data_IF_207791074589
#
_entry.id   IF_207791074589
#
_cell.length_a   1.000
_cell.length_b   1.000
_cell.length_c   1.000
_cell.angle_alpha   90.00
_cell.angle_beta   90.00
_cell.angle_gamma   90.00
#
_symmetry.space_group_name_H-M   'P 1'
#
loop_
_entity.id
_entity.type
_entity.pdbx_description
1 polymer ?
#
# COMPACT_ATOMS: atom_id res chain seq x y z
N UNK A 1 -12.88 19.03 -12.33
CA UNK A 1 -11.69 18.59 -12.97
C UNK A 1 -10.86 17.58 -11.97
N UNK A 2 -10.58 17.97 -10.94
CA UNK A 2 -9.84 17.08 -10.48
C UNK A 2 -10.40 16.73 -8.98
N UNK A 3 -11.76 15.62 -9.11
CA UNK A 3 -13.01 15.43 -8.20
C UNK A 3 -12.09 14.41 -7.47
N UNK A 4 -11.30 13.77 -8.03
CA UNK A 4 -10.78 12.55 -6.65
C UNK A 4 -9.07 12.31 -7.41
N UNK A 5 -8.28 12.09 -6.21
CA UNK A 5 -7.10 11.78 -6.03
C UNK A 5 -6.82 10.60 -5.28
N UNK A 6 -5.33 9.68 -6.27
CA UNK A 6 -4.98 8.69 -5.71
C UNK A 6 -3.81 8.30 -4.86
N UNK A 7 -3.96 8.07 -3.99
CA UNK A 7 -2.03 7.84 -3.12
C UNK A 7 -1.85 6.26 -3.17
N UNK A 8 -0.39 5.70 -3.13
CA UNK A 8 -0.11 4.66 -2.44
C UNK A 8 0.05 4.83 -1.15
N UNK A 9 -0.31 3.46 -0.06
CA UNK A 9 0.23 3.34 0.60
C UNK A 9 1.01 2.34 1.25
N UNK A 10 1.57 2.13 1.78
CA UNK A 10 2.95 1.47 1.78
C UNK A 10 3.37 1.15 3.47
N UNK A 11 2.92 2.20 4.37
CA UNK A 11 3.85 2.06 5.57
C UNK A 11 5.19 2.62 5.41
N UNK A 12 5.79 3.43 4.38
CA UNK A 12 7.35 3.60 3.88
C UNK A 12 6.79 5.02 4.57
N UNK A 13 8.12 5.62 4.64
CA UNK A 13 8.56 7.08 5.08
C UNK A 13 8.07 7.86 3.96
N UNK A 14 8.71 7.11 2.27
CA UNK A 14 8.41 8.16 1.39
C UNK A 14 6.55 7.79 0.74
N UNK A 15 5.73 6.99 0.85
CA UNK A 15 4.38 6.76 0.53
C UNK A 15 3.65 8.02 1.93
N UNK A 16 4.07 7.77 3.06
CA UNK A 16 3.82 8.88 4.44
C UNK A 16 3.66 10.74 3.48
N UNK A 17 5.45 10.94 3.02
CA UNK A 17 4.93 12.19 2.57
C UNK A 17 4.17 11.92 1.17
N UNK A 18 4.22 11.04 0.20
CA UNK A 18 3.12 11.19 -0.65
C UNK A 18 1.73 11.44 -0.43
N UNK A 19 1.43 10.98 0.77
CA UNK A 19 0.28 11.26 1.49
C UNK A 19 -0.02 12.37 1.76
N UNK A 20 0.96 12.80 2.15
CA UNK A 20 1.23 15.05 3.00
C UNK A 20 0.75 14.95 1.48
N UNK A 21 1.44 15.39 0.38
CA UNK A 21 1.28 15.88 -0.68
C UNK A 21 -0.35 15.63 -1.63
N UNK A 22 -0.77 14.42 -1.66
CA UNK A 22 -2.25 14.23 -1.76
C UNK A 22 -3.16 15.07 -1.07
N UNK A 23 -3.34 14.82 0.46
CA UNK A 23 -4.06 15.56 1.08
C UNK A 23 -3.78 17.05 1.28
N UNK A 24 -2.71 17.62 0.94
CA UNK A 24 -2.11 18.95 0.63
C UNK A 24 -3.04 19.50 -0.94
N UNK A 25 -2.81 18.69 -1.81
CA UNK A 25 -3.68 19.11 -3.26
C UNK A 25 -4.71 18.58 -2.87
N UNK A 26 -5.55 17.49 -2.44
CA UNK A 26 -6.90 16.93 -2.02
C UNK A 26 -7.47 18.80 -1.34
N UNK A 27 -7.09 19.14 -0.65
CA UNK A 27 -7.83 20.62 0.56
C UNK A 27 -7.74 21.35 -0.50
N UNK A 28 -6.83 21.72 -1.27
CA UNK A 28 -6.68 22.88 -2.12
C UNK A 28 -7.81 23.09 -3.46
N UNK A 29 -7.87 21.65 -3.78
CA UNK A 29 -8.58 21.03 -5.13
C UNK A 29 -10.31 20.61 -5.09
N UNK A 30 -10.77 21.09 -3.84
CA UNK A 30 -11.31 19.97 -3.07
C UNK A 30 -11.41 18.27 -3.61
N UNK A 31 -10.90 17.55 -3.19
CA UNK A 31 -10.68 16.39 -3.82
C UNK A 31 -11.14 15.54 -2.97
N UNK A 32 -11.78 14.37 -3.57
CA UNK A 32 -11.67 13.29 -2.44
C UNK A 32 -9.91 12.60 -2.73
N UNK A 33 -9.41 12.10 -1.31
CA UNK A 33 -8.59 11.25 -1.64
C UNK A 33 -8.60 10.12 -1.50
N UNK A 34 -7.88 9.00 -2.05
CA UNK A 34 -8.43 7.34 -1.99
C UNK A 34 -6.90 7.05 -2.02
N UNK A 35 -6.83 6.69 -0.77
CA UNK A 35 -5.69 5.61 0.11
C UNK A 35 -5.34 4.27 -0.55
N UNK A 36 -4.63 3.57 -1.42
CA UNK A 36 -5.07 2.46 -2.00
C UNK A 36 -3.66 1.72 -1.46
N UNK A 37 -3.89 0.51 -0.61
CA UNK A 37 -2.98 -0.54 0.11
C UNK A 37 -2.72 -1.46 -0.77
N UNK A 38 -1.76 -2.13 -1.36
CA UNK A 38 -1.61 -3.53 -2.26
C UNK A 38 -1.23 -4.21 -1.05
N UNK A 39 -1.74 -5.29 -0.72
CA UNK A 39 -0.95 -6.82 -0.15
C UNK A 39 -0.75 -7.44 -1.58
N UNK A 40 0.66 -7.43 -1.78
CA UNK A 40 1.42 -8.23 -2.42
C UNK A 40 1.37 -9.62 -2.65
N UNK A 41 0.55 -10.17 -3.50
CA UNK A 41 0.39 -11.70 -3.25
C UNK A 41 1.49 -12.39 -3.87
N UNK A 42 2.45 -11.72 -4.14
CA UNK A 42 4.01 -12.94 -3.80
C UNK A 42 4.40 -12.95 -2.62
N UNK A 43 4.21 -12.39 -1.52
CA UNK A 43 4.47 -12.30 -0.42
C UNK A 43 3.73 -13.98 -0.13
N UNK A 44 2.36 -14.01 -0.16
CA UNK A 44 1.43 -15.28 0.08
C UNK A 44 1.82 -16.17 -1.00
N UNK A 45 2.27 -16.37 -2.50
CA UNK A 45 2.12 -17.36 -3.36
C UNK A 45 3.61 -17.41 -3.60
N UNK A 46 3.84 -18.17 -3.79
CA UNK A 46 5.71 -18.78 -4.52
C UNK A 46 6.58 -18.81 -3.99
N UNK A 47 8.13 -17.94 -4.19
CA UNK A 47 8.91 -18.48 -3.84
C UNK A 47 9.49 -18.26 -2.23
N UNK A 48 8.59 -16.92 -2.00
CA UNK A 48 9.21 -16.44 -0.44
C UNK A 48 8.71 -17.00 0.56
N UNK A 49 7.33 -17.91 0.41
CA UNK A 49 7.01 -18.95 1.76
C UNK A 49 7.95 -19.95 1.71
N UNK A 50 7.90 -20.58 0.83
CA UNK A 50 8.95 -21.58 0.42
C UNK A 50 9.93 -21.93 0.76
N UNK A 51 10.85 -20.76 0.50
CA UNK A 51 12.12 -20.45 1.18
C UNK A 51 11.99 -20.23 2.59
N UNK A 52 11.48 -19.48 3.06
CA UNK A 52 11.03 -19.53 5.06
C UNK A 52 10.72 -20.68 5.16
N UNK A 53 9.55 -21.24 4.60
CA UNK A 53 9.11 -22.61 5.06
C UNK A 53 10.51 -23.77 5.05
N UNK A 54 11.50 -23.95 4.36
CA UNK A 54 12.42 -24.76 3.84
C UNK A 54 13.57 -24.30 5.27
N UNK A 55 13.85 -22.95 5.63
CA UNK A 55 14.68 -22.30 6.10
C UNK A 55 14.54 -23.00 7.61
N UNK A 56 13.42 -22.62 8.06
CA UNK A 56 12.40 -23.09 9.23
C UNK A 56 12.52 -24.62 9.60
N UNK A 57 12.76 -25.24 8.02
CA UNK A 57 12.29 -27.09 8.62
C UNK A 57 10.85 -27.41 8.16
N UNK A 58 9.91 -26.20 7.88
CA UNK A 58 8.33 -27.11 8.21
C UNK A 58 8.29 -27.11 6.57
N UNK A 59 7.17 -28.10 6.66
CA UNK A 59 5.97 -28.08 5.33
C UNK A 59 6.05 -26.82 4.66
N UNK A 60 5.81 -26.80 3.03
CA UNK A 60 6.24 -25.30 2.50
C UNK A 60 4.60 -25.23 2.40
N UNK A 61 4.01 -23.93 2.83
CA UNK A 61 2.59 -23.19 3.18
C UNK A 61 1.83 -23.46 3.37
N UNK A 62 1.84 -24.85 4.31
CA UNK A 62 0.55 -25.86 5.17
C UNK A 62 0.24 -24.70 6.31
N UNK A 63 1.58 -24.23 7.31
CA UNK A 63 1.09 -23.75 8.09
C UNK A 63 1.83 -22.09 8.46
N UNK A 64 2.75 -21.40 7.42
CA UNK A 64 2.66 -20.15 7.56
C UNK A 64 1.93 -19.28 6.60
N UNK A 65 0.97 -19.76 5.76
CA UNK A 65 0.15 -18.93 4.78
C UNK A 65 -0.80 -18.33 5.34
N UNK A 66 -1.63 -18.73 6.59
CA UNK A 66 -2.19 -18.20 7.38
C UNK A 66 -1.99 -17.07 8.32
N UNK A 67 -0.76 -17.05 9.04
CA UNK A 67 -0.33 -16.46 9.69
C UNK A 67 0.28 -15.31 9.04
N UNK A 68 1.13 -15.46 7.92
CA UNK A 68 1.64 -14.64 7.28
C UNK A 68 0.32 -13.52 6.53
N UNK A 69 -0.77 -14.29 6.16
CA UNK A 69 -1.92 -13.07 5.90
C UNK A 69 -2.67 -12.64 6.67
N UNK A 70 -3.23 -13.23 8.55
CA UNK A 70 -3.27 -12.19 9.28
C UNK A 70 -2.15 -10.95 9.91
N UNK A 71 -1.22 -11.42 8.95
CA UNK A 71 0.33 -9.96 9.51
C UNK A 71 -0.44 -8.86 8.63
N UNK A 72 -0.68 -9.46 7.16
CA UNK A 72 -0.58 -8.66 6.11
C UNK A 72 -2.02 -7.69 6.53
N UNK A 73 -3.17 -8.51 6.94
CA UNK A 73 -4.48 -7.61 7.09
C UNK A 73 -4.68 -6.72 8.41
N UNK A 74 -3.26 -7.52 9.11
CA UNK A 74 -3.27 -6.48 10.68
C UNK A 74 -2.13 -4.84 10.12
N UNK A 75 -1.58 -4.87 9.41
CA UNK A 75 -0.71 -4.10 8.84
C UNK A 75 -1.87 -3.06 8.17
N UNK A 76 -2.75 -4.13 6.82
CA UNK A 76 -3.65 -3.23 6.33
C UNK A 76 -4.30 -2.48 7.27
N UNK A 77 -4.92 -2.89 7.98
CA UNK A 77 -5.60 -1.85 9.31
C UNK A 77 -5.43 -0.70 9.77
N UNK A 78 -3.72 -1.39 10.36
CA UNK A 78 -2.95 -0.07 10.74
C UNK A 78 -2.29 1.12 10.04
N UNK A 79 -2.54 0.95 8.53
CA UNK A 79 -2.31 1.75 7.95
C UNK A 79 -3.86 2.41 7.30
N UNK A 80 -5.26 1.91 7.84
CA UNK A 80 -5.76 2.44 7.19
C UNK A 80 -6.38 3.55 8.64
N UNK A 81 -6.21 3.24 9.30
CA UNK A 81 -6.36 4.16 10.74
C UNK A 81 -5.36 5.04 10.85
N UNK A 82 -4.18 5.30 10.35
CA UNK A 82 -3.08 6.07 10.52
C UNK A 82 -3.40 7.43 8.76
N UNK A 83 -4.06 6.51 7.95
CA UNK A 83 -4.29 7.66 6.93
C UNK A 83 -5.74 8.25 6.93
N UNK A 84 -6.96 7.51 8.26
CA UNK A 84 -7.88 8.34 8.40
C UNK A 84 -8.04 9.43 9.13
N UNK A 85 -6.85 9.14 10.30
CA UNK A 85 -6.63 10.22 11.15
C UNK A 85 -6.02 11.12 10.59
N UNK A 86 -5.03 11.13 9.14
CA UNK A 86 -4.33 11.88 8.41
C UNK A 86 -4.83 13.01 7.99
N UNK A 87 -6.20 12.30 7.15
CA UNK A 87 -7.22 12.86 6.77
C UNK A 87 -8.03 13.74 7.35
N UNK A 88 -8.66 13.47 8.56
CA UNK A 88 -9.82 14.18 9.55
C UNK A 88 -8.51 15.30 9.87
N UNK A 89 -7.42 15.78 10.21
CA UNK A 89 -6.90 16.26 10.74
C UNK A 89 -6.61 17.64 9.34
N UNK A 90 -6.47 16.95 8.39
CA UNK A 90 -6.81 18.01 7.00
C UNK A 90 -7.56 18.42 6.59
N UNK A 91 -8.80 17.79 7.48
CA UNK A 91 -9.90 18.30 7.21
C UNK A 91 -10.12 17.84 5.88
N UNK A 92 -9.86 16.71 5.01
CA UNK A 92 -9.90 15.85 3.28
C UNK A 92 -10.78 14.98 3.32
N UNK A 93 -11.83 14.95 2.73
CA UNK A 93 -13.01 13.74 2.56
C UNK A 93 -11.87 12.83 1.89
N UNK A 94 -12.23 11.43 2.29
CA UNK A 94 -10.84 10.26 2.39
C UNK A 94 -11.55 8.89 2.34
N UNK A 95 -10.98 7.78 1.72
CA UNK A 95 -11.25 6.91 1.41
C UNK A 95 -10.35 5.71 1.97
N UNK A 96 -10.22 4.92 1.88
CA UNK A 96 -9.04 3.62 2.04
C UNK A 96 -9.71 2.55 1.40
N UNK A 97 -8.69 1.67 0.46
CA UNK A 97 -8.90 0.39 -0.19
C UNK A 97 -8.09 -0.22 -0.23
N UNK A 98 -8.16 -1.13 0.27
CA UNK A 98 -7.00 -2.82 0.38
C UNK A 98 -7.51 -3.52 -0.76
N UNK A 99 -6.32 -3.87 -1.66
CA UNK A 99 -6.17 -4.91 -3.09
C UNK A 99 -5.20 -5.79 -2.96
N UNK A 100 -5.59 -6.86 -3.50
CA UNK A 100 -4.45 -8.11 -3.40
C UNK A 100 -4.17 -8.55 -5.23
N UNK A 101 -2.81 -8.03 -5.27
CA UNK A 101 -1.75 -8.34 -6.31
C UNK A 101 -0.85 -7.89 -6.34
N UNK A 102 -0.28 -7.85 -7.88
CA UNK A 102 0.65 -7.08 -7.44
C UNK A 102 0.58 -5.75 -7.94
N UNK A 103 1.98 -5.42 -7.23
CA UNK A 103 1.96 -3.95 -6.47
C UNK A 103 1.46 -2.47 -7.87
N UNK A 104 2.28 -2.76 -8.69
CA UNK A 104 2.16 -1.53 -9.53
C UNK A 104 0.81 -1.61 -10.48
N UNK A 105 0.43 -2.80 -11.05
CA UNK A 105 -0.88 -2.94 -12.19
C UNK A 105 -1.76 -3.26 -11.19
N UNK A 106 -2.19 -3.18 -9.77
CA UNK A 106 -2.83 -2.70 -8.81
C UNK A 106 -3.59 -1.63 -8.53
N UNK A 107 -2.31 -0.77 -8.39
CA UNK A 107 -1.99 0.71 -7.93
C UNK A 107 -3.35 1.08 -9.48
N UNK A 108 -2.31 1.20 -10.59
CA UNK A 108 -3.09 1.43 -11.88
C UNK A 108 -4.33 1.08 -12.14
N UNK A 109 -5.04 -0.39 -11.67
CA UNK A 109 -6.12 -0.27 -11.72
C UNK A 109 -6.95 0.45 -10.76
N UNK A 110 -6.76 0.50 -10.19
CA UNK A 110 -7.41 1.06 -8.36
C UNK A 110 -7.48 2.56 -9.03
N UNK A 111 -6.23 3.19 -9.24
CA UNK A 111 -6.66 4.67 -9.44
C UNK A 111 -7.17 5.24 -10.90
N UNK A 112 -7.65 4.30 -11.28
CA UNK A 112 -7.93 4.47 -13.01
C UNK A 112 -8.85 5.88 -12.96
N UNK A 113 -9.98 5.99 -11.81
CA UNK A 113 -11.12 6.63 -11.56
C UNK A 113 -10.73 8.17 -11.73
N UNK A 114 -9.31 8.27 -10.59
CA UNK A 114 -8.37 9.43 -10.37
C UNK A 114 -7.56 10.43 -11.23
N UNK A 115 -7.64 11.52 -11.25
CA UNK A 115 -7.23 12.42 -11.91
C UNK A 115 -5.67 12.30 -11.85
N UNK A 116 -5.57 11.84 -10.43
CA UNK A 116 -3.54 11.77 -10.39
C UNK A 116 -3.19 10.29 -9.27
N UNK A 117 -2.14 9.62 -9.72
CA UNK A 117 -1.67 9.07 -8.81
C UNK A 117 -0.72 9.51 -7.96
N UNK A 118 -0.61 9.58 -6.90
CA UNK A 118 0.61 9.91 -6.25
C UNK A 118 1.07 8.77 -5.37
N UNK A 119 2.67 8.08 -5.14
CA UNK A 119 3.35 7.37 -5.05
C UNK A 119 4.62 7.78 -4.20
N UNK A 120 5.24 7.12 -3.37
CA UNK A 120 6.35 7.52 -2.64
C UNK A 120 7.36 6.68 -4.12
N UNK A 121 8.43 7.38 -3.96
CA UNK A 121 9.50 7.08 -4.84
C UNK A 121 10.21 5.98 -4.90
N UNK A 122 10.58 5.37 -2.88
CA UNK A 122 10.30 4.08 -2.95
C UNK A 122 9.11 3.36 -2.00
N UNK A 123 9.11 2.15 -2.00
CA UNK A 123 8.25 1.34 -1.13
C UNK A 123 9.30 0.47 -0.20
N UNK A 124 8.27 -0.13 1.13
CA UNK A 124 9.12 -0.61 1.87
C UNK A 124 10.34 -1.69 1.23
N UNK A 125 9.43 -2.35 0.03
CA UNK A 125 10.40 -3.28 -0.32
C UNK A 125 11.77 -3.03 -1.51
N UNK A 126 12.34 -1.78 -1.25
CA UNK A 126 13.23 -0.92 -1.93
C UNK A 126 14.26 -1.93 -1.43
N UNK A 127 14.61 -2.25 -0.13
CA UNK A 127 15.90 -2.81 0.58
C UNK A 127 15.98 -4.32 0.14
N UNK A 128 15.31 -4.86 -0.87
CA UNK A 128 15.41 -5.98 -1.11
C UNK A 128 15.51 -6.57 -2.32
N UNK A 129 15.27 -5.34 -3.18
CA UNK A 129 15.24 -4.86 -4.66
C UNK A 129 16.79 -3.91 -4.72
N UNK A 130 17.34 -3.48 -3.88
CA UNK A 130 18.36 -2.78 -3.50
C UNK A 130 17.90 -2.01 -4.44
N UNK A 131 19.39 -0.79 -4.84
CA UNK A 131 19.65 0.52 -5.13
C UNK A 131 19.13 0.74 -6.47
N UNK A 132 18.98 -0.30 -7.41
CA UNK A 132 19.06 -0.58 -8.62
C UNK A 132 18.06 -0.34 -9.10
N UNK A 133 16.82 0.27 -8.54
CA UNK A 133 15.58 0.52 -9.01
C UNK A 133 15.03 2.50 -8.23
N UNK A 134 16.09 2.64 -7.18
CA UNK A 134 16.38 4.08 -6.82
C UNK A 134 16.36 4.77 -7.78
#
# INVERSE_FOLDING_TARGET
MFSHLAVGIDGSVNADGALGVALHLGGRLGSVVHGIHVIDTAILEGSFIADMSGAMGVEPLVNLTPQVDAVLNDLAETLRIHFEERAREAGVEARFHVVRGSVAPALVKESAASALLIVGRRGLNARFHGELLG
#
